data_IF_333069978003
#
_entry.id   IF_333069978003
#
_cell.length_a   1.000
_cell.length_b   1.000
_cell.length_c   1.000
_cell.angle_alpha   90.00
_cell.angle_beta   90.00
_cell.angle_gamma   90.00
#
_symmetry.space_group_name_H-M   'P 1'
#
loop_
_entity.id
_entity.type
_entity.pdbx_description
1 polymer ?
#
# COMPACT_ATOMS: atom_id res chain seq x y z
N UNK A 1 -36.11 -43.79 -12.22
CA UNK A 1 -36.39 -43.10 -10.91
C UNK A 1 -34.62 -42.37 -10.48
N UNK A 2 -33.49 -42.96 -11.17
CA UNK A 2 -32.41 -42.30 -10.94
C UNK A 2 -32.29 -40.83 -11.57
N UNK A 3 -32.55 -40.86 -12.84
CA UNK A 3 -32.91 -39.42 -13.55
C UNK A 3 -33.38 -38.74 -12.93
N UNK A 4 -34.26 -38.32 -12.26
CA UNK A 4 -35.40 -37.47 -11.43
C UNK A 4 -34.37 -37.29 -10.34
N UNK A 5 -33.82 -37.82 -9.29
CA UNK A 5 -33.06 -37.81 -8.24
C UNK A 5 -31.93 -36.44 -8.89
N UNK A 6 -31.34 -36.65 -9.32
CA UNK A 6 -30.44 -36.35 -10.12
C UNK A 6 -30.81 -34.08 -10.75
N UNK A 7 -31.52 -34.59 -11.50
CA UNK A 7 -32.23 -33.15 -11.16
C UNK A 7 -32.56 -32.44 -10.73
N UNK A 8 -32.96 -33.21 -9.35
CA UNK A 8 -33.47 -32.71 -8.29
C UNK A 8 -32.49 -32.30 -7.15
N UNK A 9 -31.34 -32.92 -7.74
CA UNK A 9 -30.34 -32.28 -7.03
C UNK A 9 -29.51 -31.53 -7.83
N UNK A 10 -29.51 -31.00 -8.63
CA UNK A 10 -28.62 -29.97 -9.29
C UNK A 10 -29.68 -28.82 -9.47
N UNK A 11 -31.18 -28.58 -9.33
CA UNK A 11 -31.84 -27.92 -8.93
C UNK A 11 -31.64 -27.41 -7.86
N UNK A 12 -31.39 -28.05 -6.92
CA UNK A 12 -31.10 -27.62 -4.71
C UNK A 12 -29.76 -26.62 -5.13
N UNK A 13 -28.41 -27.02 -5.88
CA UNK A 13 -27.29 -26.38 -5.80
C UNK A 13 -27.62 -25.49 -6.90
N UNK A 14 -28.55 -25.46 -7.90
CA UNK A 14 -28.51 -23.60 -8.17
C UNK A 14 -29.39 -23.12 -7.34
N UNK A 15 -30.33 -23.27 -6.53
CA UNK A 15 -31.05 -22.46 -5.99
C UNK A 15 -29.99 -22.30 -5.07
N UNK A 16 -29.49 -23.28 -4.30
CA UNK A 16 -28.43 -22.64 -3.10
C UNK A 16 -26.81 -21.88 -3.71
N UNK A 17 -26.73 -21.50 -4.95
CA UNK A 17 -25.79 -20.79 -5.55
C UNK A 17 -26.77 -19.41 -5.58
N UNK A 18 -27.60 -19.47 -6.06
CA UNK A 18 -28.53 -18.18 -6.01
C UNK A 18 -29.06 -17.80 -4.58
N UNK A 19 -29.33 -18.15 -3.60
CA UNK A 19 -29.80 -17.87 -2.38
C UNK A 19 -27.96 -17.18 -1.87
N UNK A 20 -26.88 -18.09 -2.30
CA UNK A 20 -25.46 -17.02 -2.10
C UNK A 20 -25.07 -15.83 -2.38
N UNK A 21 -25.55 -15.77 -3.69
CA UNK A 21 -25.47 -14.35 -4.39
C UNK A 21 -26.36 -13.41 -3.92
N UNK A 22 -27.74 -13.70 -3.80
CA UNK A 22 -28.22 -12.98 -2.96
C UNK A 22 -27.96 -12.40 -1.76
N UNK A 23 -27.25 -13.27 -0.59
CA UNK A 23 -26.70 -12.99 0.53
C UNK A 23 -26.02 -12.25 -0.25
N UNK A 24 -24.79 -12.44 -0.62
CA UNK A 24 -23.84 -11.71 -0.71
C UNK A 24 -24.15 -10.11 -1.22
N UNK A 25 -25.23 -9.70 -1.88
CA UNK A 25 -25.38 -8.39 -2.42
C UNK A 25 -26.27 -7.67 -1.76
N UNK A 26 -26.58 -8.32 -0.78
CA UNK A 26 -27.43 -7.66 0.45
C UNK A 26 -26.58 -7.77 1.35
N UNK A 27 -25.76 -8.43 1.70
CA UNK A 27 -24.45 -7.44 2.62
C UNK A 27 -23.66 -6.74 1.81
N UNK A 28 -23.39 -6.87 0.07
CA UNK A 28 -22.71 -5.48 -0.47
C UNK A 28 -22.79 -4.18 -0.02
N UNK A 29 -24.63 -4.39 0.10
CA UNK A 29 -25.38 -3.12 -0.36
C UNK A 29 -25.47 -2.38 1.32
N UNK A 30 -25.74 -2.92 2.17
CA UNK A 30 -25.21 -2.79 3.61
C UNK A 30 -24.06 -2.06 3.95
N UNK A 31 -22.74 -2.45 3.35
CA UNK A 31 -21.57 -1.77 3.79
C UNK A 31 -21.85 -0.65 3.02
N UNK A 32 -22.47 -0.51 1.84
CA UNK A 32 -22.15 1.19 1.04
C UNK A 32 -23.25 1.46 1.65
N UNK A 33 -24.14 1.57 2.13
CA UNK A 33 -24.74 2.85 3.14
C UNK A 33 -24.17 3.58 4.20
N UNK A 34 -22.93 3.22 4.60
CA UNK A 34 -22.46 3.46 5.87
C UNK A 34 -21.61 5.33 5.12
N UNK A 35 -22.17 5.65 4.61
CA UNK A 35 -21.66 7.47 4.52
C UNK A 35 -22.15 8.03 5.59
N UNK A 36 -22.33 7.84 6.52
CA UNK A 36 -22.50 8.47 8.18
C UNK A 36 -21.99 10.29 7.96
N UNK A 37 -21.36 10.96 6.89
CA UNK A 37 -21.16 12.21 6.88
C UNK A 37 -22.17 12.76 5.47
N UNK A 38 -22.87 13.82 5.61
CA UNK A 38 -23.13 14.66 4.85
C UNK A 38 -22.48 15.07 4.11
N UNK A 39 -22.50 14.24 2.73
CA UNK A 39 -21.83 14.40 1.19
C UNK A 39 -22.40 14.77 -0.05
N UNK A 40 -22.71 16.39 -0.62
CA UNK A 40 -23.65 15.95 -1.65
C UNK A 40 -23.49 15.38 -2.94
N UNK A 41 -24.70 15.22 -3.03
CA UNK A 41 -24.97 13.93 -4.15
C UNK A 41 -24.21 13.34 -5.17
N UNK A 42 -23.33 14.43 -5.74
CA UNK A 42 -23.03 14.70 -6.58
C UNK A 42 -21.42 13.81 -6.77
N UNK A 43 -20.66 14.32 -5.21
CA UNK A 43 -19.82 13.67 -4.86
C UNK A 43 -19.94 12.21 -4.23
N UNK A 44 -21.44 11.58 -3.71
CA UNK A 44 -21.89 10.90 -3.54
C UNK A 44 -21.21 9.45 -5.00
N UNK A 45 -21.73 9.84 -5.96
CA UNK A 45 -21.92 9.39 -6.99
C UNK A 45 -20.90 8.87 -8.12
N UNK A 46 -19.82 10.18 -7.60
CA UNK A 46 -18.34 9.94 -8.17
C UNK A 46 -18.09 9.12 -7.45
N UNK A 47 -17.65 8.92 -5.72
CA UNK A 47 -17.24 8.02 -5.03
C UNK A 47 -17.55 6.31 -5.83
N UNK A 48 -18.80 6.61 -5.61
CA UNK A 48 -19.24 5.26 -6.30
C UNK A 48 -18.81 4.59 -7.10
N UNK A 49 -18.84 5.30 -8.68
CA UNK A 49 -18.56 4.87 -9.65
C UNK A 49 -16.78 4.63 -10.05
N UNK A 50 -15.84 5.55 -9.14
CA UNK A 50 -14.61 5.02 -8.64
C UNK A 50 -14.34 3.78 -7.90
N UNK A 51 -15.12 3.54 -7.43
CA UNK A 51 -15.09 2.24 -6.42
C UNK A 51 -15.12 1.19 -7.02
N UNK A 52 -16.20 1.13 -7.84
CA UNK A 52 -16.43 0.21 -8.89
C UNK A 52 -15.48 -0.03 -10.20
N UNK A 53 -14.75 1.10 -10.75
CA UNK A 53 -13.71 1.60 -11.17
C UNK A 53 -12.75 -0.29 -10.66
N UNK A 54 -12.22 0.80 -9.69
CA UNK A 54 -11.04 -0.39 -8.92
C UNK A 54 -11.30 -1.87 -8.90
N UNK A 55 -13.01 -1.88 -8.66
CA UNK A 55 -13.51 -3.31 -8.38
C UNK A 55 -13.30 -3.61 -7.24
N UNK A 56 -13.98 -2.41 -6.15
CA UNK A 56 -13.61 -2.51 -4.67
C UNK A 56 -14.81 -1.65 -4.11
N UNK A 57 -15.10 -2.71 -2.69
CA UNK A 57 -16.01 -1.81 -1.99
C UNK A 57 -15.84 -0.18 -1.64
N UNK A 58 -17.06 0.41 -1.76
CA UNK A 58 -16.89 2.29 -1.48
C UNK A 58 -16.14 2.23 0.04
N UNK A 59 -16.48 1.63 0.95
CA UNK A 59 -15.68 1.86 2.67
C UNK A 59 -14.22 1.23 2.30
N UNK A 60 -13.88 0.39 1.40
CA UNK A 60 -12.49 0.57 1.36
C UNK A 60 -11.49 1.45 0.59
N UNK A 61 -12.70 2.32 -0.39
CA UNK A 61 -11.83 3.13 -1.25
C UNK A 61 -11.92 4.74 -0.26
N UNK A 62 -12.81 4.70 0.39
CA UNK A 62 -12.81 5.87 1.50
C UNK A 62 -12.05 5.78 2.59
N UNK A 63 -11.81 4.51 3.07
CA UNK A 63 -10.54 4.26 4.09
C UNK A 63 -9.37 4.62 3.57
N UNK A 64 -8.96 3.69 2.26
CA UNK A 64 -7.40 4.04 1.98
C UNK A 64 -6.98 5.53 1.66
N UNK A 65 -8.26 6.85 0.97
CA UNK A 65 -7.91 7.70 0.74
C UNK A 65 -7.81 8.89 2.05
N UNK A 66 -8.40 8.35 3.01
CA UNK A 66 -8.42 9.02 4.30
C UNK A 66 -6.81 8.96 4.63
N UNK A 67 -6.75 6.90 5.10
CA UNK A 67 -5.30 6.57 5.19
C UNK A 67 -4.06 7.58 4.45
N UNK A 68 -4.61 7.95 3.58
CA UNK A 68 -3.82 8.42 2.47
C UNK A 68 -3.54 10.03 2.74
N UNK A 69 -4.55 10.87 2.47
CA UNK A 69 -4.91 12.24 2.69
C UNK A 69 -4.08 12.89 3.92
N UNK A 70 -4.48 11.62 5.26
CA UNK A 70 -3.72 12.04 7.21
C UNK A 70 -2.29 11.27 7.43
N UNK A 71 -1.87 10.61 6.07
CA UNK A 71 -0.85 10.00 6.16
C UNK A 71 -0.64 9.11 7.52
N UNK A 72 -1.68 8.49 7.83
CA UNK A 72 -2.24 7.45 9.38
C UNK A 72 -1.13 6.37 8.90
N UNK A 73 -1.06 5.86 7.62
CA UNK A 73 0.12 4.64 7.88
C UNK A 73 1.36 4.68 8.90
N UNK A 74 1.87 6.00 8.48
CA UNK A 74 2.55 6.81 9.61
C UNK A 74 2.40 7.33 10.75
N UNK A 75 3.08 6.73 11.61
CA UNK A 75 3.38 7.46 13.05
C UNK A 75 4.78 8.48 12.79
N UNK A 76 4.03 9.42 12.17
CA UNK A 76 5.04 10.13 11.97
C UNK A 76 4.38 11.67 12.17
N UNK A 77 5.41 12.44 12.57
CA UNK A 77 5.01 13.73 13.16
C UNK A 77 4.83 14.84 12.80
N UNK A 78 3.60 16.35 12.77
CA UNK A 78 3.50 16.68 11.90
C UNK A 78 4.63 17.82 11.44
N UNK A 79 5.42 18.12 11.91
CA UNK A 79 6.52 18.77 11.52
C UNK A 79 7.32 18.34 9.96
N UNK A 80 6.77 18.35 9.05
CA UNK A 80 7.36 18.58 7.39
C UNK A 80 6.14 19.20 6.82
N UNK A 81 7.05 20.57 6.03
CA UNK A 81 6.15 21.92 5.44
C UNK A 81 5.87 20.66 3.96
N UNK A 82 4.86 21.09 3.32
CA UNK A 82 4.50 21.09 2.09
C UNK A 82 5.83 20.55 1.05
N UNK A 83 6.51 20.44 0.43
CA UNK A 83 7.33 20.62 -1.04
C UNK A 83 6.56 20.68 -2.13
N UNK A 84 6.17 21.87 -2.37
CA UNK A 84 5.53 22.19 -3.24
C UNK A 84 6.46 21.57 -4.69
N UNK A 85 6.23 21.07 -5.79
CA UNK A 85 7.04 20.81 -7.10
C UNK A 85 7.93 21.38 -7.63
N UNK A 86 9.32 20.85 -7.56
CA UNK A 86 10.11 21.34 -8.48
C UNK A 86 11.15 20.07 -8.70
N UNK A 87 10.76 19.38 -9.09
CA UNK A 87 11.22 18.39 -10.35
C UNK A 87 12.44 18.29 -11.70
N UNK A 88 13.31 18.83 -11.02
CA UNK A 88 14.69 19.02 -11.41
C UNK A 88 15.33 17.94 -10.97
N UNK A 89 15.53 16.67 -11.60
CA UNK A 89 16.12 15.49 -11.21
C UNK A 89 17.32 15.54 -10.52
N UNK A 90 17.79 16.24 -9.16
CA UNK A 90 18.83 15.81 -8.92
C UNK A 90 19.80 14.60 -9.22
N UNK A 91 20.64 14.38 -9.75
CA UNK A 91 20.97 13.22 -10.21
C UNK A 91 21.08 12.49 -9.08
N UNK A 92 20.44 11.47 -8.43
CA UNK A 92 20.65 10.88 -7.24
C UNK A 92 22.07 9.83 -7.36
N UNK A 93 22.89 10.13 -6.29
CA UNK A 93 24.01 9.53 -5.94
C UNK A 93 23.88 8.16 -5.95
N UNK A 94 23.16 7.55 -5.93
CA UNK A 94 22.59 5.91 -5.66
C UNK A 94 21.41 5.94 -6.23
N UNK A 95 20.95 6.21 -7.25
CA UNK A 95 19.54 6.02 -7.71
C UNK A 95 18.82 4.29 -7.77
N UNK A 96 19.60 3.33 -7.18
CA UNK A 96 18.96 1.93 -7.22
C UNK A 96 19.15 2.14 -5.63
N UNK A 97 19.42 2.71 -4.82
CA UNK A 97 18.66 2.86 -3.37
C UNK A 97 17.83 3.60 -3.37
N UNK A 98 16.95 2.49 -2.92
CA UNK A 98 15.21 2.82 -2.45
C UNK A 98 14.89 3.56 -1.04
N UNK A 99 15.85 3.19 -0.05
CA UNK A 99 15.55 3.75 1.41
C UNK A 99 16.85 3.48 1.97
N UNK A 100 17.03 4.35 2.74
CA UNK A 100 18.17 3.79 3.91
C UNK A 100 17.30 3.47 5.49
N UNK A 101 18.48 2.73 5.82
CA UNK A 101 18.22 1.90 7.48
C UNK A 101 19.39 1.97 7.93
N UNK A 102 19.73 2.62 9.30
CA UNK A 102 20.56 2.63 10.46
C UNK A 102 21.08 1.39 10.75
N UNK A 103 22.49 0.97 10.69
CA UNK A 103 22.76 -0.28 11.23
C UNK A 103 24.01 -0.51 11.66
N UNK A 104 24.36 -1.18 12.33
CA UNK A 104 25.93 -1.54 13.08
C UNK A 104 26.46 -2.48 12.04
N UNK A 105 28.01 -1.70 12.04
CA UNK A 105 29.04 -2.90 11.45
C UNK A 105 29.24 -4.32 12.05
N UNK A 106 29.33 -5.45 11.46
CA UNK A 106 29.93 -6.31 11.98
C UNK A 106 31.41 -6.54 11.62
N UNK A 107 31.71 -5.75 10.23
CA UNK A 107 33.31 -5.88 9.62
C UNK A 107 33.38 -4.65 10.14
N UNK A 108 35.27 -4.49 8.98
CA UNK A 108 35.06 -3.00 8.62
C UNK A 108 34.70 -3.13 6.98
N UNK A 109 34.70 -1.98 6.36
CA UNK A 109 34.65 -1.91 5.45
C UNK A 109 34.86 -0.54 5.23
N UNK A 110 34.55 -0.11 3.66
CA UNK A 110 34.77 1.32 3.08
C UNK A 110 33.60 2.30 2.83
N UNK A 111 33.10 3.16 3.12
CA UNK A 111 32.24 4.19 2.78
C UNK A 111 32.19 3.94 0.76
N UNK A 112 31.09 3.99 0.92
CA UNK A 112 30.60 3.80 -0.79
C UNK A 112 30.79 5.35 -1.32
N UNK A 113 30.10 6.26 -0.70
CA UNK A 113 30.23 8.02 -0.90
C UNK A 113 32.03 8.46 -0.78
N UNK A 114 32.43 8.32 0.23
CA UNK A 114 34.18 8.80 0.49
C UNK A 114 35.25 7.60 0.47
N UNK A 115 34.83 6.54 0.54
CA UNK A 115 36.11 5.84 0.65
C UNK A 115 36.63 5.58 2.10
N UNK A 116 36.38 6.21 2.55
CA UNK A 116 36.57 6.17 4.04
C UNK A 116 36.65 4.71 4.88
N UNK A 117 37.49 4.39 5.58
CA UNK A 117 37.32 2.97 6.49
C UNK A 117 36.62 3.31 7.81
N UNK A 118 35.50 2.30 7.69
CA UNK A 118 34.46 2.55 8.49
C UNK A 118 35.19 1.06 9.66
N UNK A 119 35.01 0.82 11.33
CA UNK A 119 35.56 0.28 11.72
C UNK A 119 34.28 -0.62 12.03
N UNK A 120 34.31 -1.85 12.83
CA UNK A 120 33.35 -3.15 13.20
C UNK A 120 33.12 -1.86 14.23
N UNK A 121 32.19 -2.12 14.60
CA UNK A 121 31.31 -2.19 15.51
C UNK A 121 30.34 -0.45 15.44
N UNK A 122 30.93 0.67 14.10
CA UNK A 122 30.04 1.53 13.49
C UNK A 122 28.78 1.81 13.26
N UNK A 123 28.10 2.97 13.61
CA UNK A 123 26.73 2.85 13.11
C UNK A 123 26.52 3.24 11.88
N UNK A 124 25.95 2.85 10.71
CA UNK A 124 26.37 3.43 8.97
C UNK A 124 24.69 3.46 8.28
N UNK A 125 24.50 3.84 7.41
CA UNK A 125 23.77 4.06 6.65
C UNK A 125 23.98 2.81 5.39
N UNK A 126 22.79 1.89 5.38
CA UNK A 126 22.67 0.73 4.36
C UNK A 126 21.48 0.84 3.50
N UNK A 127 21.88 1.39 2.31
CA UNK A 127 20.62 1.11 1.31
C UNK A 127 20.22 0.00 0.98
N UNK A 128 18.82 0.29 1.00
CA UNK A 128 18.11 -1.05 0.37
C UNK A 128 17.50 -0.50 -0.71
N UNK A 129 18.26 -1.76 -1.31
CA UNK A 129 18.21 -1.78 -3.34
C UNK A 129 17.29 -2.98 -3.40
N UNK A 130 16.94 -3.24 -4.95
CA UNK A 130 16.09 -3.89 -5.41
C UNK A 130 16.65 -5.61 -5.27
N UNK A 131 16.46 -6.28 -5.75
CA UNK A 131 16.56 -7.74 -5.94
C UNK A 131 17.70 -7.71 -6.76
N UNK A 132 19.20 -8.37 -6.66
CA UNK A 132 20.26 -8.51 -7.22
C UNK A 132 21.05 -7.36 -7.49
N UNK A 133 20.33 -6.12 -6.88
CA UNK A 133 21.23 -5.01 -7.01
C UNK A 133 22.74 -4.75 -6.23
N UNK A 134 23.64 -3.75 -5.69
CA UNK A 134 24.53 -3.88 -5.12
C UNK A 134 23.83 -2.77 -4.20
N UNK A 135 24.26 -3.37 -2.99
CA UNK A 135 24.22 -2.19 -1.32
C UNK A 135 25.23 -1.38 -1.38
N UNK A 136 24.66 -0.22 -1.14
CA UNK A 136 25.36 1.31 -0.77
C UNK A 136 25.37 1.02 1.17
N UNK A 137 27.08 1.54 1.07
CA UNK A 137 26.98 1.53 2.85
C UNK A 137 27.52 3.16 2.65
N UNK A 138 27.04 3.47 3.91
CA UNK A 138 27.60 4.79 4.04
C UNK A 138 27.95 5.58 5.32
N UNK A 139 29.02 6.02 5.39
CA UNK A 139 29.43 6.63 7.05
C UNK A 139 28.62 8.08 7.13
N UNK A 140 28.35 8.26 8.98
CA UNK A 140 27.68 8.80 9.13
C UNK A 140 27.92 10.38 8.78
N UNK A 141 29.04 10.98 7.86
CA UNK A 141 29.42 12.19 7.46
C UNK A 141 29.02 11.90 5.91
N UNK A 142 27.78 10.68 5.28
CA UNK A 142 27.94 10.79 3.87
C UNK A 142 26.29 10.33 3.59
N UNK A 143 25.71 10.75 4.18
CA UNK A 143 24.26 10.68 4.91
C UNK A 143 23.67 11.87 3.97
#
# INVERSE_FOLDING_TARGET
MQKLVDEMRELGRKQATMMRDKARDRAMKRKEEYLGARVPRELKEAVIAHANKLGIPVSILIRNILEDAFDVREGRSPDAPAKDGSDTPEELRFPQVIGWEEIRLNRAMKCAGCGAEMARGSSVMLGLSGPGEDHVILCGKCK
#
